data_IF_405422466888
#
_entry.id   IF_405422466888
#
_cell.length_a   1.000
_cell.length_b   1.000
_cell.length_c   1.000
_cell.angle_alpha   90.00
_cell.angle_beta   90.00
_cell.angle_gamma   90.00
#
_symmetry.space_group_name_H-M   'P 1'
#
loop_
_entity.id
_entity.type
_entity.pdbx_description
1 polymer ?
#
# COMPACT_ATOMS: atom_id res chain seq x y z
N UNK A 1 20.94 -10.60 5.12
CA UNK A 1 20.47 -9.26 5.26
C UNK A 1 21.22 -8.33 6.25
N UNK A 2 21.76 -6.91 5.83
CA UNK A 2 22.30 -6.42 7.39
C UNK A 2 20.69 -5.78 7.65
N UNK A 3 20.74 -5.41 9.07
CA UNK A 3 19.91 -4.41 9.93
C UNK A 3 19.55 -3.41 9.18
N UNK A 4 20.33 -2.85 8.29
CA UNK A 4 20.55 -1.23 7.86
C UNK A 4 19.55 -1.62 6.13
N UNK A 5 19.68 -2.87 5.84
CA UNK A 5 18.69 -3.20 4.66
C UNK A 5 17.21 -2.95 4.84
N UNK A 6 16.90 -3.81 5.91
CA UNK A 6 15.56 -4.12 6.44
C UNK A 6 15.13 -2.70 6.66
N UNK A 7 15.82 -1.85 7.31
CA UNK A 7 15.51 -0.14 8.51
C UNK A 7 15.20 0.13 6.89
N UNK A 8 15.90 0.64 5.96
CA UNK A 8 16.20 1.16 4.49
C UNK A 8 14.56 0.72 3.92
N UNK A 9 14.47 -0.76 3.79
CA UNK A 9 13.53 -0.83 2.98
C UNK A 9 12.29 -0.86 3.43
N UNK A 10 11.80 -0.66 5.16
CA UNK A 10 10.41 -0.56 5.34
C UNK A 10 10.51 0.80 5.49
N UNK A 11 11.42 1.62 5.72
CA UNK A 11 11.27 3.20 5.55
C UNK A 11 10.92 3.77 3.84
N UNK A 12 11.36 2.98 2.85
CA UNK A 12 11.44 3.09 1.88
C UNK A 12 10.22 3.02 1.38
N UNK A 13 9.70 1.83 1.72
CA UNK A 13 7.91 1.24 1.45
C UNK A 13 6.74 1.78 2.54
N UNK A 14 7.32 2.41 3.56
CA UNK A 14 6.65 3.61 4.28
C UNK A 14 6.49 4.86 3.33
N UNK A 15 7.53 5.23 3.16
CA UNK A 15 7.35 6.49 2.69
C UNK A 15 6.80 6.65 0.78
N UNK A 16 6.89 5.72 0.15
CA UNK A 16 6.03 5.27 -1.10
C UNK A 16 4.65 5.03 -0.79
N UNK A 17 4.49 4.13 0.04
CA UNK A 17 2.81 4.38 0.17
C UNK A 17 2.24 5.45 0.61
N UNK A 18 2.78 6.25 1.54
CA UNK A 18 2.20 7.62 2.30
C UNK A 18 2.45 8.56 0.93
N UNK A 19 3.03 8.73 -0.10
CA UNK A 19 2.91 9.34 -1.41
C UNK A 19 1.89 8.69 -2.46
N UNK A 20 2.20 7.78 -2.44
CA UNK A 20 0.27 7.11 -3.57
C UNK A 20 -0.68 7.10 -2.61
N UNK A 21 -0.88 7.23 -1.57
CA UNK A 21 -2.03 6.94 -0.68
C UNK A 21 -2.59 8.71 -0.98
N UNK A 22 -1.61 9.57 -0.38
CA UNK A 22 -1.87 11.08 -0.65
C UNK A 22 -1.82 11.78 -1.86
N UNK A 23 -0.98 11.00 -3.18
CA UNK A 23 -1.42 11.49 -4.43
C UNK A 23 -3.04 11.04 -5.14
N UNK A 24 -3.50 9.79 -4.95
CA UNK A 24 -4.39 9.18 -5.24
C UNK A 24 -5.84 9.35 -4.29
N UNK A 25 -5.42 9.11 -3.12
CA UNK A 25 -7.09 9.47 -2.56
C UNK A 25 -7.27 10.95 -2.22
N UNK A 26 -5.83 11.57 -1.72
CA UNK A 26 -5.80 13.15 -0.80
C UNK A 26 -5.97 13.93 -2.06
N UNK A 27 -5.50 13.87 -3.34
CA UNK A 27 -5.82 14.29 -4.68
C UNK A 27 -6.65 14.45 -5.45
N UNK A 28 -6.12 12.95 -6.07
CA UNK A 28 -7.08 12.77 -6.93
C UNK A 28 -8.59 12.33 -7.01
N UNK A 29 -9.10 11.38 -6.14
CA UNK A 29 -10.03 11.36 -5.49
C UNK A 29 -10.88 12.11 -4.82
N UNK A 30 -10.29 12.71 -3.99
CA UNK A 30 -10.89 13.45 -2.71
C UNK A 30 -12.16 14.36 -2.96
N UNK A 31 -12.54 14.67 -3.77
CA UNK A 31 -13.92 15.27 -4.38
C UNK A 31 -14.68 14.50 -4.39
N UNK A 32 -14.48 13.06 -4.78
CA UNK A 32 -15.67 11.92 -4.46
C UNK A 32 -15.88 11.43 -3.21
N UNK A 33 -14.97 11.84 -1.93
CA UNK A 33 -15.54 11.83 -0.82
C UNK A 33 -16.68 12.72 -0.25
N UNK A 34 -16.77 14.09 -0.98
CA UNK A 34 -17.72 14.87 -0.44
C UNK A 34 -18.96 14.38 -1.51
N UNK A 35 -19.07 13.10 -1.97
CA UNK A 35 -20.19 12.99 -2.55
C UNK A 35 -21.04 12.12 -1.49
N UNK A 36 -20.22 11.69 -0.31
CA UNK A 36 -20.84 10.63 1.09
C UNK A 36 -20.22 11.62 2.10
N UNK A 37 -20.60 12.40 2.30
CA UNK A 37 -20.31 13.72 3.87
C UNK A 37 -20.59 12.52 5.11
N UNK A 38 -21.64 12.00 5.13
CA UNK A 38 -22.01 11.37 6.67
C UNK A 38 -21.47 9.90 6.92
N UNK A 39 -20.26 9.33 5.74
CA UNK A 39 -19.16 8.43 5.85
C UNK A 39 -18.31 8.90 6.29
N UNK A 40 -17.47 10.09 6.15
CA UNK A 40 -16.21 10.43 6.45
C UNK A 40 -16.55 10.85 8.19
N UNK A 41 -15.24 10.84 8.80
CA UNK A 41 -15.28 11.50 9.87
C UNK A 41 -14.31 12.76 9.33
N UNK A 42 -14.61 13.66 10.04
CA UNK A 42 -13.72 15.87 10.15
C UNK A 42 -12.45 15.07 9.58
N UNK A 43 -11.81 15.86 8.67
CA UNK A 43 -10.33 15.70 8.39
C UNK A 43 -9.84 16.37 9.77
N UNK A 44 -8.53 15.79 10.04
CA UNK A 44 -7.82 16.51 11.12
C UNK A 44 -6.41 16.14 11.04
N UNK A 45 -5.21 17.30 11.14
CA UNK A 45 -4.26 16.92 11.30
C UNK A 45 -3.29 15.65 12.42
N UNK A 46 -4.51 15.03 13.44
CA UNK A 46 -3.86 13.64 14.05
C UNK A 46 -4.44 12.67 12.93
N UNK A 47 -5.50 12.86 12.10
CA UNK A 47 -5.72 12.04 11.13
C UNK A 47 -4.59 11.68 10.37
N UNK A 48 -4.14 12.51 9.46
CA UNK A 48 -3.09 12.28 8.81
C UNK A 48 -1.52 11.68 9.79
N UNK A 49 -1.41 12.21 10.89
CA UNK A 49 -0.08 11.84 11.43
C UNK A 49 -0.38 9.79 11.58
N UNK A 50 -1.56 9.63 11.76
CA UNK A 50 -1.95 8.34 12.24
C UNK A 50 -1.85 7.25 10.48
N UNK A 51 -2.41 8.27 9.74
CA UNK A 51 -2.33 7.51 8.35
C UNK A 51 -0.67 7.36 7.82
N UNK A 52 0.19 8.27 8.45
CA UNK A 52 1.17 8.19 7.82
C UNK A 52 2.06 7.25 8.77
N UNK A 53 2.08 7.18 10.08
CA UNK A 53 2.47 5.98 10.91
C UNK A 53 1.80 4.72 10.38
N UNK A 54 0.33 4.29 9.98
CA UNK A 54 0.17 3.01 9.69
C UNK A 54 0.95 2.59 8.09
N UNK A 55 1.24 3.81 7.56
CA UNK A 55 1.89 3.19 6.13
C UNK A 55 3.40 3.07 6.77
N UNK A 56 4.31 3.65 7.32
CA UNK A 56 5.34 2.94 8.04
C UNK A 56 5.41 1.43 8.84
N UNK A 57 4.09 1.28 9.56
CA UNK A 57 3.75 0.40 9.85
C UNK A 57 3.57 -0.97 8.26
N UNK A 58 3.01 -0.68 7.52
CA UNK A 58 2.92 -1.36 6.44
C UNK A 58 3.82 -1.53 5.99
N UNK A 59 5.28 -0.84 5.97
CA UNK A 59 6.49 -0.94 5.64
C UNK A 59 7.43 -1.65 6.10
N UNK A 60 6.98 -1.69 7.30
CA UNK A 60 8.05 -2.85 7.86
C UNK A 60 7.45 -4.32 8.35
N UNK A 61 5.92 -3.99 8.13
CA UNK A 61 5.45 -6.20 8.26
C UNK A 61 5.05 -6.05 6.64
N UNK A 62 5.38 -5.21 5.54
CA UNK A 62 5.34 -6.02 3.91
C UNK A 62 6.50 -6.57 4.39
N UNK A 63 7.92 -5.58 4.63
CA UNK A 63 9.26 -6.19 4.41
C UNK A 63 9.71 -7.59 5.43
N UNK A 64 8.95 -7.73 6.50
CA UNK A 64 9.20 -8.96 6.90
C UNK A 64 8.83 -9.80 6.21
N UNK A 65 7.11 -9.68 5.62
CA UNK A 65 6.64 -10.82 5.03
C UNK A 65 7.71 -11.07 3.56
N UNK A 66 8.09 -9.78 2.97
CA UNK A 66 8.66 -10.41 1.75
C UNK A 66 10.27 -10.91 1.92
N UNK A 67 11.05 -10.84 3.08
CA UNK A 67 12.17 -11.60 3.41
C UNK A 67 12.02 -12.63 3.95
N UNK A 68 10.97 -12.90 4.68
CA UNK A 68 10.93 -14.22 5.12
C UNK A 68 9.94 -15.75 4.55
N UNK A 69 9.14 -14.55 3.11
CA UNK A 69 8.27 -15.28 2.83
C UNK A 69 8.54 -15.04 1.21
N UNK A 70 8.12 -13.97 0.85
CA UNK A 70 8.09 -13.17 -0.67
C UNK A 70 9.33 -13.74 -1.55
N UNK A 71 10.70 -13.62 -0.73
CA UNK A 71 12.05 -13.72 -1.61
C UNK A 71 11.75 -15.10 -2.23
N UNK A 72 11.39 -15.96 -1.73
CA UNK A 72 11.14 -17.54 -2.16
C UNK A 72 10.64 -17.66 -2.89
N UNK A 73 9.64 -16.75 -3.62
CA UNK A 73 8.89 -16.63 -4.96
C UNK A 73 9.53 -15.62 -5.84
N UNK A 74 10.44 -15.13 -6.07
CA UNK A 74 10.95 -13.98 -6.89
C UNK A 74 12.41 -14.43 -7.36
N UNK A 75 12.48 -14.27 -8.52
CA UNK A 75 14.03 -14.01 -9.47
C UNK A 75 14.52 -13.08 -8.94
N UNK A 76 15.57 -13.45 -8.55
CA UNK A 76 16.70 -12.43 -7.96
C UNK A 76 16.96 -11.05 -9.33
N UNK A 77 16.99 -10.01 -9.33
CA UNK A 77 17.14 -9.59 -10.79
C UNK A 77 16.18 -9.04 -11.32
N UNK A 78 14.73 -10.01 -11.67
CA UNK A 78 13.68 -10.21 -12.48
C UNK A 78 12.92 -8.77 -11.84
N UNK A 79 12.57 -8.23 -12.54
CA UNK A 79 11.62 -6.74 -11.98
C UNK A 79 10.06 -7.29 -12.56
N UNK A 80 9.67 -8.31 -13.27
CA UNK A 80 8.65 -8.72 -13.52
C UNK A 80 8.15 -9.90 -12.39
N UNK A 81 8.74 -10.58 -11.77
CA UNK A 81 8.63 -11.63 -10.61
C UNK A 81 8.17 -10.94 -9.58
N UNK A 82 9.15 -9.62 -9.08
CA UNK A 82 8.61 -8.52 -7.95
C UNK A 82 6.99 -8.16 -8.59
N UNK A 83 6.73 -7.51 -9.44
CA UNK A 83 5.25 -7.09 -9.84
C UNK A 83 4.50 -7.80 -9.65
N UNK A 84 4.85 -9.11 -10.22
CA UNK A 84 3.91 -10.70 -9.78
C UNK A 84 3.60 -10.89 -8.66
N UNK A 85 4.58 -11.12 -7.69
CA UNK A 85 4.50 -10.98 -6.13
C UNK A 85 3.17 -10.06 -5.32
N UNK A 86 4.03 -8.65 -6.37
CA UNK A 86 3.09 -7.57 -5.85
C UNK A 86 1.19 -7.69 -5.95
N UNK A 87 0.93 -7.78 -7.37
CA UNK A 87 -0.27 -8.40 -7.92
C UNK A 87 -0.79 -9.58 -7.58
N UNK A 88 -0.32 -10.34 -6.90
CA UNK A 88 -0.68 -11.85 -6.33
C UNK A 88 -1.26 -11.58 -4.61
N UNK A 89 0.27 -10.75 -3.89
CA UNK A 89 -0.67 -9.58 -2.54
C UNK A 89 -1.97 -9.31 -3.03
N UNK A 90 -2.01 -7.64 -3.37
CA UNK A 90 -3.14 -7.32 -4.00
C UNK A 90 -4.42 -7.92 -3.82
N UNK A 91 -4.54 -9.12 -4.77
CA UNK A 91 -5.50 -9.69 -5.40
C UNK A 91 -5.84 -10.75 -4.21
N UNK A 92 -4.80 -10.89 -3.29
CA UNK A 92 -5.36 -12.12 -2.16
C UNK A 92 -6.23 -11.46 -0.67
N UNK A 93 -5.05 -9.97 -0.93
CA UNK A 93 -5.50 -9.58 0.74
C UNK A 93 -5.65 -8.22 0.64
N UNK A 94 -5.82 -7.32 -0.29
CA UNK A 94 -6.36 -5.82 -0.09
C UNK A 94 -7.52 -5.94 -1.27
N UNK A 95 -7.18 -6.76 -2.37
CA UNK A 95 -8.52 -6.36 -3.40
C UNK A 95 -9.80 -7.02 -2.96
N UNK A 96 -10.20 -8.32 -1.81
CA UNK A 96 -11.06 -8.50 -1.43
C UNK A 96 -11.48 -7.60 -0.30
N UNK A 97 -10.37 -7.06 0.63
CA UNK A 97 -11.48 -6.41 2.04
C UNK A 97 -11.59 -5.14 0.98
N UNK A 98 -10.94 -4.50 0.49
CA UNK A 98 -11.71 -3.18 -0.43
C UNK A 98 -13.07 -3.47 -0.92
N UNK A 99 -13.36 -4.63 -1.51
CA UNK A 99 -14.75 -4.90 -1.90
C UNK A 99 -15.70 -5.16 -1.09
N UNK A 100 -14.99 -5.88 -0.29
CA UNK A 100 -15.94 -6.34 1.25
C UNK A 100 -16.66 -5.07 1.90
N UNK A 101 -15.64 -3.65 1.98
CA UNK A 101 -15.36 -2.74 2.94
C UNK A 101 -16.56 -2.40 1.88
N UNK A 102 -16.37 -2.10 0.34
CA UNK A 102 -17.47 -1.41 -0.76
C UNK A 102 -18.72 -1.83 -0.86
N UNK A 103 -19.40 -3.04 -0.25
CA UNK A 103 -20.48 -3.73 0.25
C UNK A 103 -21.26 -2.75 0.89
N UNK A 104 -20.69 -3.18 2.56
CA UNK A 104 -21.00 -2.37 3.26
C UNK A 104 -20.98 -0.62 4.34
N UNK A 105 -19.90 -0.12 3.55
CA UNK A 105 -20.24 1.44 3.60
C UNK A 105 -20.23 2.10 2.50
N UNK A 106 -21.14 3.02 2.15
CA UNK A 106 -21.56 3.78 1.29
C UNK A 106 -20.68 4.77 0.62
N UNK A 107 -19.48 4.23 -0.18
CA UNK A 107 -18.54 4.97 -0.51
C UNK A 107 -19.30 5.23 -1.98
N UNK A 108 -18.57 6.77 -2.50
CA UNK A 108 -18.98 6.41 -4.03
C UNK A 108 -18.16 5.89 -4.67
N UNK A 109 -18.70 5.14 -5.56
CA UNK A 109 -17.93 4.30 -6.86
C UNK A 109 -16.12 4.85 -7.28
N UNK A 110 -16.20 5.56 -7.59
CA UNK A 110 -15.04 6.36 -8.10
C UNK A 110 -13.66 6.98 -6.77
N UNK A 111 -14.62 7.05 -5.71
CA UNK A 111 -13.70 6.50 -4.38
C UNK A 111 -12.95 5.46 -4.60
N UNK A 112 -14.18 4.03 -4.11
CA UNK A 112 -13.66 2.81 -4.42
C UNK A 112 -12.94 2.53 -5.39
N UNK A 113 -12.75 2.86 -6.58
CA UNK A 113 -11.72 2.99 -7.89
C UNK A 113 -10.53 3.41 -7.37
N UNK A 114 -10.79 4.39 -6.81
CA UNK A 114 -9.28 4.97 -6.64
C UNK A 114 -8.43 4.40 -5.36
N UNK A 115 -8.97 3.89 -4.40
CA UNK A 115 -8.83 3.17 -3.10
C UNK A 115 -7.88 1.94 -3.81
N UNK A 116 -8.74 0.87 -4.76
CA UNK A 116 -8.17 -0.10 -5.06
C UNK A 116 -6.95 0.03 -6.21
N UNK A 117 -6.82 0.88 -7.01
CA UNK A 117 -5.76 1.72 -7.34
C UNK A 117 -4.56 2.15 -6.66
N UNK A 118 -4.65 2.50 -5.61
CA UNK A 118 -4.04 3.34 -4.35
C UNK A 118 -3.21 1.72 -3.87
N UNK A 119 -3.94 1.14 -3.42
CA UNK A 119 -3.82 -0.31 -2.74
C UNK A 119 -2.92 -1.23 -3.74
N UNK A 120 -3.09 -1.35 -5.56
CA UNK A 120 -2.30 -1.95 -5.84
C UNK A 120 -1.18 -1.67 -5.99
N UNK A 121 -0.76 -0.35 -6.51
CA UNK A 121 0.47 0.71 -7.13
C UNK A 121 0.78 0.46 -5.41
N UNK A 122 0.87 0.66 -4.26
CA UNK A 122 1.40 0.54 -3.09
C UNK A 122 1.78 -0.84 -2.42
N UNK A 123 1.20 -2.10 -2.89
CA UNK A 123 1.43 -3.69 -2.52
C UNK A 123 3.16 -3.53 -3.96
N UNK A 124 2.56 -3.33 -4.99
CA UNK A 124 3.09 -3.80 -6.13
C UNK A 124 4.96 -2.45 -5.96
N UNK A 125 4.89 -1.38 -5.41
CA UNK A 125 6.01 -0.49 -5.13
C UNK A 125 6.44 -1.33 -3.98
N UNK A 126 5.54 -1.66 -2.89
CA UNK A 126 6.44 -2.38 -2.50
C UNK A 126 7.30 -3.48 -2.06
N UNK A 127 6.76 -4.43 -3.20
CA UNK A 127 7.80 -5.89 -3.71
C UNK A 127 9.01 -5.30 -4.36
N UNK A 128 8.54 -4.15 -5.13
CA UNK A 128 9.82 -4.00 -5.77
C UNK A 128 10.90 -3.33 -5.04
N UNK A 129 10.56 -2.36 -4.23
CA UNK A 129 11.24 -1.75 -3.34
C UNK A 129 12.13 -3.03 -2.26
N UNK A 130 11.40 -3.86 -1.85
CA UNK A 130 11.93 -5.04 -1.07
C UNK A 130 12.72 -5.51 -1.82
N UNK A 131 12.45 -5.99 -3.02
CA UNK A 131 13.39 -6.55 -4.10
C UNK A 131 14.50 -5.84 -3.95
N UNK A 132 14.63 -4.33 -4.74
CA UNK A 132 16.27 -4.15 -4.74
C UNK A 132 16.54 -4.34 -3.35
N UNK A 133 16.34 -3.86 -2.09
CA UNK A 133 17.05 -4.60 -1.08
C UNK A 133 17.50 -5.42 -0.48
N UNK A 134 16.81 -6.53 -1.31
CA UNK A 134 17.58 -7.79 -1.45
C UNK A 134 18.43 -8.61 -2.28
N UNK A 135 19.16 -7.28 -3.04
CA UNK A 135 20.13 -8.03 -3.68
C UNK A 135 21.29 -8.23 -3.02
N UNK A 136 21.84 -9.14 -2.97
CA UNK A 136 23.42 -9.69 -1.80
C UNK A 136 24.13 -9.38 -3.71
#
# INVERSE_FOLDING_TARGET
MTTIHFILSAVCIGLANTCIEWFIIGFLFHKSQALTPNTWKPESGRSYVYSTLLSFLFGAFFTVFYFKVGSNYVISGNLWSHIKLGLICFACFALIFELGNAIYINYDKKFVFGKLAASCLSIVAAAIIAGLFSWK
#
